data_IF_351465555404
#
_entry.id   IF_351465555404
#
_cell.length_a   1.000
_cell.length_b   1.000
_cell.length_c   1.000
_cell.angle_alpha   90.00
_cell.angle_beta   90.00
_cell.angle_gamma   90.00
#
_symmetry.space_group_name_H-M   'P 1'
#
loop_
_entity.id
_entity.type
_entity.pdbx_description
1 polymer ?
#
# COMPACT_ATOMS: atom_id res chain seq x y z
N UNK A 1 -1.45 -15.57 -3.94
CA UNK A 1 -0.43 -14.25 -4.37
C UNK A 1 -1.86 -13.41 -4.16
N UNK A 2 -1.78 -12.68 -2.66
CA UNK A 2 -2.60 -11.54 -2.72
C UNK A 2 -2.17 -10.13 -3.56
N UNK A 3 -3.05 -9.79 -3.92
CA UNK A 3 -2.43 -8.02 -4.81
C UNK A 3 -3.39 -7.16 -4.58
N UNK A 4 -2.73 -6.28 -3.40
CA UNK A 4 -3.52 -5.03 -2.80
C UNK A 4 -3.77 -4.18 -3.80
N UNK A 5 -4.79 -3.82 -4.24
CA UNK A 5 -5.21 -2.82 -5.03
C UNK A 5 -5.42 -1.46 -4.01
N UNK A 6 -5.25 -0.23 -4.25
CA UNK A 6 -5.08 0.89 -4.59
C UNK A 6 -6.69 0.98 -4.68
N UNK A 7 -7.52 1.32 -3.10
CA UNK A 7 -8.81 1.56 -2.70
C UNK A 7 -9.14 2.93 -1.92
N UNK A 8 -10.51 3.49 -1.70
CA UNK A 8 -10.34 4.74 -1.27
C UNK A 8 -10.25 4.63 -0.07
N UNK A 9 -9.56 5.60 0.34
CA UNK A 9 -8.77 5.43 1.73
C UNK A 9 -9.59 6.87 2.34
N UNK A 10 -10.65 6.89 2.14
CA UNK A 10 -11.74 8.25 2.33
C UNK A 10 -12.31 9.20 2.04
N UNK A 11 -13.28 9.19 1.74
CA UNK A 11 -14.80 10.34 0.99
C UNK A 11 -14.27 10.77 -0.36
N UNK A 12 -14.32 9.85 -1.16
CA UNK A 12 -14.17 10.42 -2.74
C UNK A 12 -13.09 10.99 -3.39
N UNK A 13 -11.75 10.75 -2.57
CA UNK A 13 -10.29 10.91 -2.92
C UNK A 13 -10.02 9.85 -3.94
N UNK A 14 -10.02 10.09 -5.22
CA UNK A 14 -9.80 8.90 -6.47
C UNK A 14 -8.20 8.58 -6.90
N UNK A 15 -7.63 9.48 -6.37
CA UNK A 15 -5.96 9.63 -6.30
C UNK A 15 -4.89 10.09 -4.84
N UNK A 16 -4.01 9.45 -4.61
CA UNK A 16 -3.36 9.48 -3.69
C UNK A 16 -1.59 9.55 -3.99
N UNK A 17 -0.91 10.12 -2.93
CA UNK A 17 0.22 10.15 -3.26
C UNK A 17 1.12 9.42 -2.67
N UNK A 18 1.93 8.58 -2.80
CA UNK A 18 2.67 7.38 -1.85
C UNK A 18 4.21 8.53 -1.02
N UNK A 19 4.03 8.64 -0.04
CA UNK A 19 4.74 9.57 1.30
C UNK A 19 5.70 8.76 1.48
N UNK A 20 5.41 7.51 1.96
CA UNK A 20 6.43 6.69 2.46
C UNK A 20 6.54 5.24 2.46
N UNK A 21 7.30 4.14 2.22
CA UNK A 21 6.83 2.60 2.41
C UNK A 21 7.81 2.40 2.73
N UNK A 22 7.52 1.04 4.64
CA UNK A 22 8.22 0.77 5.20
C UNK A 22 8.29 -0.56 4.77
N UNK A 23 8.43 -0.71 3.92
CA UNK A 23 8.37 -2.32 3.80
C UNK A 23 9.80 -2.54 2.19
N UNK A 24 9.72 -3.81 2.17
CA UNK A 24 10.85 -4.02 0.81
C UNK A 24 10.46 -5.30 0.09
N UNK A 25 10.63 -5.54 -0.91
CA UNK A 25 10.30 -6.51 -1.43
C UNK A 25 11.25 -7.97 -0.97
N UNK A 26 10.18 -8.96 -0.56
CA UNK A 26 11.05 -9.62 -0.29
C UNK A 26 10.84 -9.87 1.64
N UNK A 27 10.46 -8.87 2.23
CA UNK A 27 10.06 -9.05 3.28
C UNK A 27 8.79 -9.82 3.76
N UNK A 28 9.39 -10.18 5.13
CA UNK A 28 7.88 -10.93 5.99
C UNK A 28 7.37 -9.47 6.37
N UNK A 29 6.07 -9.38 6.74
CA UNK A 29 5.10 -9.10 7.06
C UNK A 29 3.78 -9.60 7.61
N UNK A 30 3.48 -8.59 8.58
CA UNK A 30 2.25 -9.37 9.39
C UNK A 30 0.99 -8.31 9.46
N UNK A 31 -0.32 -9.34 9.39
CA UNK A 31 -1.80 -8.68 9.53
C UNK A 31 -1.40 -7.47 10.72
N UNK A 32 -1.48 -6.44 10.30
CA UNK A 32 -1.71 -4.73 10.84
C UNK A 32 0.01 -4.13 10.74
N UNK A 33 0.98 -4.87 10.44
CA UNK A 33 2.04 -4.32 10.39
C UNK A 33 1.86 -2.93 9.07
N UNK A 34 2.58 -1.51 9.20
CA UNK A 34 2.36 -0.57 8.57
C UNK A 34 3.15 -0.89 7.11
N UNK A 35 2.39 -0.67 5.95
CA UNK A 35 3.04 -1.34 4.58
C UNK A 35 3.38 0.39 3.65
N UNK A 36 3.14 1.41 3.83
CA UNK A 36 3.17 2.44 2.98
C UNK A 36 2.16 3.51 3.60
N UNK A 37 2.74 5.00 3.69
CA UNK A 37 1.61 5.51 3.49
C UNK A 37 1.30 6.61 2.52
N UNK A 38 -0.19 6.52 2.28
CA UNK A 38 -0.52 7.49 1.22
C UNK A 38 -0.65 9.14 1.87
N UNK A 39 -0.16 10.03 1.21
CA UNK A 39 -0.57 11.38 1.19
C UNK A 39 -1.68 11.72 0.65
N UNK A 40 -2.51 12.21 0.69
CA UNK A 40 -3.84 12.65 0.10
C UNK A 40 -3.66 14.57 0.39
N UNK A 41 -4.55 15.15 -0.22
CA UNK A 41 -5.15 16.42 -0.41
C UNK A 41 -4.97 17.00 1.18
N UNK A 42 -5.52 16.37 1.85
CA UNK A 42 -5.94 16.75 3.35
C UNK A 42 -5.55 16.10 4.32
N UNK A 43 -5.01 14.74 4.24
CA UNK A 43 -4.24 13.81 5.05
C UNK A 43 -3.46 12.81 4.75
N UNK A 44 -2.52 12.40 5.53
CA UNK A 44 -1.73 10.89 5.59
C UNK A 44 -2.75 9.93 6.07
N UNK A 45 -2.22 8.90 4.86
CA UNK A 45 -3.18 7.42 5.90
C UNK A 45 -1.92 6.62 6.20
N UNK A 46 -1.85 5.43 7.10
CA UNK A 46 -0.76 4.65 6.94
C UNK A 46 -1.80 3.56 6.25
N UNK A 47 -1.16 2.72 5.44
CA UNK A 47 -2.27 1.34 5.14
C UNK A 47 -1.51 0.23 5.73
N UNK A 48 -1.89 -0.49 6.71
CA UNK A 48 -1.58 -1.70 8.00
C UNK A 48 -1.83 -3.14 6.78
N UNK A 49 -0.98 -3.67 6.32
CA UNK A 49 -0.84 -5.31 6.08
C UNK A 49 -2.09 -5.60 6.20
N UNK A 50 -3.23 -6.32 5.20
CA UNK A 50 -4.48 -6.80 5.00
C UNK A 50 -4.44 -8.28 5.52
N UNK A 51 -2.80 -8.76 5.44
CA UNK A 51 -2.42 -10.45 5.60
C UNK A 51 -1.42 -10.48 6.04
N UNK A 52 -0.90 -11.59 6.80
CA UNK A 52 0.32 -11.96 6.99
C UNK A 52 0.78 -12.55 5.63
N UNK A 53 1.71 -12.28 5.43
CA UNK A 53 2.88 -13.05 4.14
C UNK A 53 4.48 -12.59 3.96
N UNK A 54 4.54 -12.35 2.74
CA UNK A 54 5.98 -11.52 2.00
C UNK A 54 5.33 -11.11 0.98
N UNK A 55 6.50 -9.90 1.22
CA UNK A 55 6.30 -9.17 -0.16
C UNK A 55 6.56 -9.86 -1.02
N UNK A 56 5.96 -9.71 -2.02
CA UNK A 56 6.32 -10.19 -3.83
C UNK A 56 6.73 -9.65 -4.12
N UNK A 57 6.22 -8.64 -4.39
CA UNK A 57 6.69 -7.14 -5.30
C UNK A 57 6.39 -5.48 -4.59
N UNK A 58 6.57 -5.18 -4.96
CA UNK A 58 6.50 -3.38 -4.64
C UNK A 58 5.99 -2.65 -5.94
N UNK A 59 4.82 -2.14 -6.15
CA UNK A 59 4.42 -1.53 -7.61
C UNK A 59 4.52 0.20 -7.23
N UNK A 60 4.60 0.43 -5.37
CA UNK A 60 4.48 1.65 -5.65
C UNK A 60 5.84 2.18 -5.29
N UNK A 61 5.89 3.52 -5.35
CA UNK A 61 7.39 4.00 -4.86
C UNK A 61 6.95 5.54 -3.95
N UNK A 62 7.45 6.11 -3.09
CA UNK A 62 7.71 7.40 -2.66
C UNK A 62 7.55 8.41 -3.60
N UNK A 63 6.56 9.35 -3.74
CA UNK A 63 6.76 10.52 -4.33
C UNK A 63 5.83 9.97 -5.61
N UNK A 64 5.27 9.11 -5.77
CA UNK A 64 4.90 8.12 -6.86
C UNK A 64 3.02 8.71 -6.97
N UNK A 65 2.30 8.81 -8.01
CA UNK A 65 1.04 9.12 -7.65
C UNK A 65 0.32 7.81 -8.04
N UNK A 66 -0.17 7.46 -7.18
CA UNK A 66 -1.42 6.11 -7.40
C UNK A 66 -2.97 6.12 -7.60
N UNK A 67 -4.03 5.63 -8.44
CA UNK A 67 -5.06 5.92 -8.45
C UNK A 67 -5.74 4.69 -8.40
N UNK A 68 -7.08 4.65 -7.31
CA UNK A 68 -7.87 3.57 -7.58
C UNK A 68 -8.29 2.51 -8.69
N UNK A 69 -7.44 0.89 -7.80
CA UNK A 69 -7.59 0.32 -8.73
C UNK A 69 -6.33 0.02 -9.00
N UNK A 70 -5.33 0.55 -9.22
CA UNK A 70 -4.03 0.45 -9.40
C UNK A 70 -3.65 -0.83 -7.93
N UNK A 71 -3.17 -1.67 -8.98
CA UNK A 71 -2.07 -2.50 -7.84
C UNK A 71 -0.88 -2.01 -7.09
N UNK A 72 -1.03 -2.05 -6.03
CA UNK A 72 0.03 -1.47 -5.08
C UNK A 72 1.13 -2.01 -4.35
N UNK A 73 0.63 -3.39 -4.29
CA UNK A 73 1.66 -4.56 -3.74
C UNK A 73 1.00 -6.01 -4.30
N UNK A 74 2.14 -6.96 -4.68
CA UNK A 74 1.50 -8.19 -4.53
C UNK A 74 2.55 -8.87 -3.12
N UNK A 75 1.57 -9.53 -2.51
CA UNK A 75 1.85 -10.59 -1.47
C UNK A 75 1.18 -11.92 -1.56
N UNK A 76 2.56 -12.22 -1.08
CA UNK A 76 2.61 -13.97 -0.79
C UNK A 76 1.83 -14.50 0.88
N UNK A 77 0.92 -14.38 0.39
CA UNK A 77 0.29 -15.12 2.03
C UNK A 77 0.99 -16.85 1.96
N UNK A 78 1.33 -16.61 2.91
CA UNK A 78 1.83 -18.49 3.74
C UNK A 78 1.16 -18.92 4.55
#
# INVERSE_FOLDING_TARGET
MFQMKFTDVGEGLHEGTIAEVYVTEGQEVKEGDNLYSVETDKMTTDIPAPVTGKIAKILIEPGKEVTIGDVVFEIEES
#
